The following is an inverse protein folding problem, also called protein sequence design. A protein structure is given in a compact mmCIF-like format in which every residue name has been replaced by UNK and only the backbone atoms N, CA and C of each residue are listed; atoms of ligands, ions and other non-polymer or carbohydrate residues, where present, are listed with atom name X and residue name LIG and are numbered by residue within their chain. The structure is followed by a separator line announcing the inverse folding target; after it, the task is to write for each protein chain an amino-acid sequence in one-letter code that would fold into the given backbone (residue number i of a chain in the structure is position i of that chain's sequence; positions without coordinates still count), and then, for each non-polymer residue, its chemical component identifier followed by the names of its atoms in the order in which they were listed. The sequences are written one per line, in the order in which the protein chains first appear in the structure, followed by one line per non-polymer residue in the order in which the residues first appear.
data_IF_777717403966
#
_entry.id   IF_777717403966
#
_cell.length_a   1.000
_cell.length_b   1.000
_cell.length_c   1.000
_cell.angle_alpha   90.00
_cell.angle_beta   90.00
_cell.angle_gamma   90.00
#
_symmetry.space_group_name_H-M   'P 1'
#
loop_
_entity.id
_entity.type
_entity.pdbx_description
1 polymer ?
#
# COMPACT_ATOMS: atom_id res chain seq x y z
N UNK A 1 -15.11 -7.03 -16.29
CA UNK A 1 -15.25 -8.83 -16.93
C UNK A 1 -14.11 -9.40 -16.23
N UNK A 2 -14.76 -10.21 -15.39
CA UNK A 2 -14.36 -11.09 -14.11
C UNK A 2 -14.54 -12.86 -15.17
N UNK A 3 -13.25 -13.86 -15.30
CA UNK A 3 -13.49 -14.56 -16.01
C UNK A 3 -12.74 -15.58 -15.17
N UNK A 4 -12.83 -16.73 -14.89
CA UNK A 4 -11.93 -17.82 -14.10
C UNK A 4 -10.96 -18.03 -15.19
N UNK A 5 -10.55 -18.90 -14.12
CA UNK A 5 -8.99 -19.11 -14.32
C UNK A 5 -8.87 -20.43 -15.54
N UNK A 6 -9.94 -21.54 -15.83
CA UNK A 6 -10.32 -22.05 -16.92
C UNK A 6 -10.36 -21.19 -18.21
N UNK A 7 -11.97 -20.71 -18.12
CA UNK A 7 -12.00 -19.64 -19.42
C UNK A 7 -11.30 -18.59 -19.75
N UNK A 8 -10.34 -17.95 -19.04
CA UNK A 8 -9.16 -17.31 -19.18
C UNK A 8 -8.01 -18.11 -20.22
N UNK A 9 -8.01 -19.47 -19.56
CA UNK A 9 -7.11 -20.65 -20.98
C UNK A 9 -7.79 -20.49 -21.76
N UNK A 10 -9.26 -20.95 -22.09
CA UNK A 10 -9.75 -21.15 -23.02
C UNK A 10 -10.30 -20.18 -24.05
N UNK A 11 -10.15 -18.81 -23.90
CA UNK A 11 -10.30 -17.64 -24.42
C UNK A 11 -8.66 -17.04 -24.86
N UNK A 12 -7.46 -17.61 -24.61
CA UNK A 12 -6.66 -17.48 -24.70
C UNK A 12 -5.85 -16.86 -26.19
N UNK A 13 -6.68 -17.56 -27.29
CA UNK A 13 -6.30 -17.40 -28.50
C UNK A 13 -6.61 -16.12 -29.04
N UNK A 14 -8.03 -15.91 -28.70
CA UNK A 14 -8.70 -14.61 -28.98
C UNK A 14 -7.67 -13.00 -28.55
N UNK A 15 -6.81 -13.48 -27.12
CA UNK A 15 -6.19 -12.06 -26.36
C UNK A 15 -5.28 -12.52 -27.04
N UNK A 16 -4.40 -12.83 -28.35
CA UNK A 16 -3.30 -13.34 -28.87
C UNK A 16 -2.23 -12.09 -28.44
N UNK A 17 -1.84 -11.50 -27.45
CA UNK A 17 -0.76 -10.79 -26.98
C UNK A 17 0.17 -11.74 -26.27
N UNK A 18 1.15 -12.05 -27.14
CA UNK A 18 2.71 -12.99 -27.17
C UNK A 18 2.29 -13.95 -26.09
N UNK A 19 2.71 -14.72 -26.89
CA UNK A 19 3.37 -16.28 -26.73
C UNK A 19 4.45 -16.45 -26.02
N UNK A 20 4.96 -15.70 -24.90
CA UNK A 20 5.98 -15.48 -24.15
C UNK A 20 5.72 -15.48 -22.69
N UNK A 21 5.20 -16.32 -21.93
CA UNK A 21 4.69 -16.06 -20.41
C UNK A 21 3.59 -15.34 -20.08
N UNK A 22 2.56 -15.62 -19.65
CA UNK A 22 1.60 -15.35 -19.48
C UNK A 22 1.51 -14.08 -18.56
N UNK A 23 0.46 -13.05 -18.96
CA UNK A 23 0.93 -11.53 -17.91
C UNK A 23 0.62 -11.81 -16.62
N UNK A 24 1.79 -11.77 -16.30
CA UNK A 24 2.27 -11.91 -14.73
C UNK A 24 2.14 -9.96 -14.22
N UNK A 25 1.36 -10.20 -12.86
CA UNK A 25 1.18 -8.48 -12.73
C UNK A 25 2.82 -8.30 -12.25
N UNK A 26 4.36 -8.92 -12.34
CA UNK A 26 5.14 -8.75 -11.73
C UNK A 26 6.07 -7.84 -13.50
N UNK A 27 5.51 -8.34 -14.20
CA UNK A 27 6.15 -8.13 -15.68
C UNK A 27 5.07 -6.62 -15.85
N UNK A 28 4.17 -6.44 -15.72
CA UNK A 28 3.25 -5.04 -15.92
C UNK A 28 4.42 -4.25 -15.07
N UNK A 29 4.11 -4.71 -13.61
CA UNK A 29 5.27 -3.80 -12.86
C UNK A 29 6.39 -3.12 -13.18
N UNK A 30 7.38 -3.86 -13.80
CA UNK A 30 8.49 -3.91 -14.12
C UNK A 30 8.40 -2.82 -15.45
N UNK A 31 7.31 -3.16 -16.26
CA UNK A 31 7.18 -2.22 -17.56
C UNK A 31 6.71 -1.02 -17.37
N UNK A 32 6.14 -0.69 -16.29
CA UNK A 32 5.28 0.76 -15.17
C UNK A 32 6.10 1.60 -14.95
N UNK A 33 7.42 0.73 -14.11
CA UNK A 33 8.40 1.22 -13.05
C UNK A 33 9.71 1.73 -14.76
N UNK A 34 9.18 1.19 -16.17
CA UNK A 34 10.79 1.98 -17.10
C UNK A 34 9.78 2.32 -17.99
N UNK A 35 8.33 3.17 -18.13
CA UNK A 35 8.35 3.45 -18.56
C UNK A 35 8.09 4.88 -18.50
N UNK A 36 8.47 5.31 -16.76
CA UNK A 36 7.94 6.80 -16.44
C UNK A 36 8.72 7.85 -17.06
N UNK A 37 10.05 7.64 -17.25
CA UNK A 37 10.71 8.28 -18.15
C UNK A 37 10.38 9.65 -18.92
N UNK A 38 9.15 9.36 -20.04
CA UNK A 38 8.41 10.33 -21.21
C UNK A 38 7.76 10.99 -21.09
N UNK A 39 6.51 10.71 -19.45
CA UNK A 39 5.63 11.20 -19.22
C UNK A 39 5.00 11.87 -18.10
N UNK A 40 6.44 12.16 -17.26
CA UNK A 40 6.44 12.89 -16.34
C UNK A 40 6.35 14.12 -16.24
N UNK A 41 5.45 15.40 -15.84
CA UNK A 41 6.08 16.97 -15.45
C UNK A 41 7.03 16.79 -14.43
N UNK A 42 8.01 17.90 -15.09
CA UNK A 42 9.47 17.65 -14.13
C UNK A 42 10.09 17.78 -13.13
N UNK A 43 8.76 17.32 -11.84
CA UNK A 43 9.21 17.36 -10.50
C UNK A 43 9.05 16.03 -10.58
N UNK A 44 8.36 14.94 -10.85
CA UNK A 44 8.66 13.82 -10.51
C UNK A 44 9.36 12.38 -11.30
N UNK A 45 10.14 13.56 -12.34
CA UNK A 45 11.06 12.91 -13.24
C UNK A 45 12.22 12.62 -12.43
N UNK A 46 12.33 13.54 -11.50
CA UNK A 46 13.47 14.05 -10.96
C UNK A 46 13.75 12.62 -9.76
N UNK A 47 12.57 12.10 -9.55
CA UNK A 47 12.96 11.12 -8.14
C UNK A 47 13.48 9.46 -8.92
N UNK A 48 13.33 9.50 -9.76
CA UNK A 48 13.86 8.03 -10.91
C UNK A 48 14.83 8.83 -11.34
N UNK A 49 15.71 9.74 -11.63
CA UNK A 49 16.88 10.15 -12.39
C UNK A 49 17.96 10.65 -11.14
N UNK A 50 18.23 10.04 -9.77
CA UNK A 50 19.12 10.60 -8.93
C UNK A 50 19.83 9.21 -8.97
N UNK A 51 20.83 9.73 -9.00
CA UNK A 51 21.84 8.70 -9.38
C UNK A 51 22.99 8.64 -7.85
N UNK A 52 22.58 8.85 -6.46
CA UNK A 52 23.92 9.10 -5.41
C UNK A 52 23.60 8.25 -4.40
N UNK A 53 22.59 6.97 -4.18
CA UNK A 53 22.78 6.40 -3.49
C UNK A 53 22.19 4.78 -4.16
N UNK A 54 22.60 3.96 -4.33
CA UNK A 54 21.46 2.79 -4.39
C UNK A 54 20.78 2.09 -3.67
N UNK A 55 19.54 3.07 -3.45
CA UNK A 55 18.96 2.82 -2.35
C UNK A 55 18.36 0.85 -2.42
N UNK A 56 18.64 0.22 -1.16
CA UNK A 56 18.90 -0.80 -0.54
C UNK A 56 18.14 -1.85 0.57
N UNK A 57 17.12 -2.67 0.28
CA UNK A 57 16.79 -3.10 1.06
C UNK A 57 17.57 -3.60 2.49
N UNK A 58 17.64 -3.46 3.86
CA UNK A 58 18.28 -3.64 5.01
C UNK A 58 17.83 -5.28 5.11
N UNK A 59 16.70 -5.80 5.08
CA UNK A 59 16.66 -7.23 5.38
C UNK A 59 17.02 -7.86 4.06
N UNK A 60 16.42 -7.69 2.40
CA UNK A 60 16.92 -8.90 1.58
C UNK A 60 17.87 -8.12 1.08
N UNK A 61 18.58 -7.14 1.04
CA UNK A 61 19.53 -6.45 0.45
C UNK A 61 19.62 -6.54 -0.68
N UNK A 62 18.14 -6.45 -1.36
CA UNK A 62 18.02 -5.85 -2.70
C UNK A 62 18.17 -4.53 -3.17
N UNK A 63 18.45 -4.27 -4.25
CA UNK A 63 18.62 -3.00 -4.45
C UNK A 63 17.71 -2.39 -5.17
N UNK A 64 17.12 -0.66 -5.76
CA UNK A 64 16.08 -0.26 -6.56
C UNK A 64 16.42 -0.76 -7.99
N UNK A 65 17.82 -1.14 -8.78
CA UNK A 65 17.60 -1.60 -9.88
C UNK A 65 17.40 -3.31 -10.23
N UNK A 66 17.38 -4.09 -9.22
CA UNK A 66 16.97 -5.63 -9.28
C UNK A 66 15.63 -5.10 -9.28
N UNK A 67 14.91 -4.70 -8.56
CA UNK A 67 13.62 -4.08 -8.22
C UNK A 67 12.86 -3.94 -9.55
N UNK A 68 13.23 -3.27 -9.98
CA UNK A 68 12.97 -2.32 -11.44
C UNK A 68 13.29 -3.33 -12.29
N UNK A 69 14.33 -4.42 -12.43
CA UNK A 69 14.40 -5.44 -13.89
C UNK A 69 13.51 -6.43 -13.17
N UNK A 70 13.04 -6.43 -12.05
CA UNK A 70 12.36 -8.13 -12.13
C UNK A 70 10.61 -7.81 -11.41
N UNK A 71 10.21 -6.23 -11.02
CA UNK A 71 8.97 -6.29 -10.57
C UNK A 71 8.71 -7.23 -9.63
N UNK A 72 9.30 -7.27 -8.47
CA UNK A 72 9.50 -8.78 -7.36
C UNK A 72 9.84 -8.01 -6.45
N UNK A 73 9.34 -7.51 -4.67
CA UNK A 73 9.76 -7.83 -3.91
C UNK A 73 10.22 -8.72 -3.33
N UNK A 74 11.89 -8.72 -2.79
CA UNK A 74 12.71 -9.78 -2.05
C UNK A 74 12.32 -10.01 -0.49
N UNK A 75 11.69 -9.32 -0.31
CA UNK A 75 10.93 -9.03 1.16
C UNK A 75 9.59 -8.26 1.59
N UNK A 76 8.98 -8.21 2.52
CA UNK A 76 7.82 -7.62 3.45
C UNK A 76 9.22 -5.85 3.33
N UNK A 77 9.70 -5.91 4.14
CA UNK A 77 10.56 -4.46 4.38
C UNK A 77 10.52 -3.61 2.47
N UNK A 78 10.62 -4.20 1.83
CA UNK A 78 11.01 -3.58 0.56
C UNK A 78 9.83 -2.66 0.33
N UNK A 79 8.93 -2.36 0.35
CA UNK A 79 7.63 -1.57 0.60
C UNK A 79 8.07 -0.62 0.96
N UNK A 80 8.36 -0.62 2.24
CA UNK A 80 8.65 0.25 2.75
C UNK A 80 10.22 1.12 2.62
N UNK A 81 10.79 0.30 2.00
CA UNK A 81 12.38 0.81 1.40
C UNK A 81 12.44 1.58 0.27
N UNK A 82 11.61 1.13 -0.69
CA UNK A 82 11.06 1.85 -2.09
C UNK A 82 9.75 2.31 -2.46
N UNK A 83 9.24 2.60 -1.20
CA UNK A 83 8.22 3.24 -0.75
C UNK A 83 7.47 4.96 -2.02
N UNK A 84 8.75 5.22 -1.97
CA UNK A 84 8.31 6.73 -2.91
C UNK A 84 8.65 6.58 -4.14
N UNK A 85 9.51 5.14 -4.67
CA UNK A 85 9.51 5.12 -6.08
C UNK A 85 8.49 4.14 -6.71
N UNK A 86 7.39 3.47 -5.68
CA UNK A 86 6.28 2.56 -5.96
C UNK A 86 5.19 3.42 -5.93
N UNK A 87 4.90 4.26 -5.39
CA UNK A 87 3.47 5.01 -4.90
C UNK A 87 3.41 5.63 -6.09
N UNK A 88 3.59 6.24 -6.74
CA UNK A 88 3.35 6.86 -8.31
C UNK A 88 2.86 5.85 -9.03
N UNK A 89 3.03 5.01 -8.86
CA UNK A 89 3.36 3.91 -10.24
C UNK A 89 2.05 2.83 -9.35
N UNK A 90 2.13 2.29 -7.97
CA UNK A 90 0.59 1.96 -7.75
C UNK A 90 -0.51 3.07 -7.63
N UNK A 91 -0.57 4.01 -7.27
CA UNK A 91 -1.62 4.81 -7.75
C UNK A 91 -2.14 4.68 -9.08
N UNK A 92 -1.09 5.19 -10.01
CA UNK A 92 -1.66 4.92 -11.51
C UNK A 92 -2.21 3.77 -11.67
N UNK A 93 -2.00 1.94 -11.30
CA UNK A 93 -2.63 1.14 -11.43
C UNK A 93 -3.79 1.33 -11.00
N UNK A 94 -4.20 1.69 -9.51
CA UNK A 94 -5.41 1.60 -8.43
C UNK A 94 -6.04 3.36 -8.44
N UNK A 95 -6.17 3.78 -9.88
CA UNK A 95 -6.97 4.97 -10.03
C UNK A 95 -6.81 6.16 -9.36
N UNK A 96 -5.10 6.68 -8.66
CA UNK A 96 -5.49 7.46 -7.55
C UNK A 96 -5.45 6.64 -6.46
N UNK A 97 -6.38 5.41 -5.90
CA UNK A 97 -6.23 5.23 -4.77
C UNK A 97 -4.97 5.14 -4.20
N UNK A 98 -5.02 5.09 -2.56
CA UNK A 98 -3.53 4.45 -1.92
C UNK A 98 -4.02 3.95 -0.82
N UNK A 99 -5.76 4.24 -0.53
CA UNK A 99 -5.97 3.90 0.89
C UNK A 99 -7.46 2.97 0.75
N UNK A 100 -7.60 1.66 1.42
CA UNK A 100 -8.65 0.35 1.00
C UNK A 100 -9.47 1.37 1.56
N UNK A 101 -10.88 1.36 0.78
CA UNK A 101 -11.91 1.87 1.55
C UNK A 101 -12.91 0.81 1.32
N UNK A 102 -12.64 -0.57 1.56
CA UNK A 102 -13.55 -1.78 1.11
C UNK A 102 -14.02 -2.19 2.29
N UNK A 103 -14.60 -3.19 1.87
CA UNK A 103 -15.15 -4.11 3.39
C UNK A 103 -13.85 -4.79 4.07
N UNK A 104 -13.76 -4.82 5.67
CA UNK A 104 -12.50 -5.43 6.40
C UNK A 104 -13.19 -6.65 6.81
N UNK A 105 -12.90 -8.27 6.14
CA UNK A 105 -13.72 -9.40 6.73
C UNK A 105 -13.34 -9.23 8.54
N UNK A 106 -14.58 -9.92 9.17
CA UNK A 106 -14.47 -10.07 10.37
C UNK A 106 -13.51 -10.96 10.82
N UNK A 107 -13.25 -11.99 10.60
CA UNK A 107 -12.18 -13.22 10.77
C UNK A 107 -10.58 -12.58 10.69
N UNK A 108 -10.45 -11.72 9.38
CA UNK A 108 -9.51 -11.69 9.43
C UNK A 108 -8.30 -9.87 9.42
N UNK A 109 -9.58 -9.03 9.56
CA UNK A 109 -9.72 -7.72 10.02
C UNK A 109 -9.17 -7.56 11.42
N UNK A 110 -8.91 -8.65 12.23
CA UNK A 110 -8.03 -8.63 13.36
C UNK A 110 -8.19 -6.85 14.44
N UNK A 111 -7.37 -6.37 14.48
CA UNK A 111 -7.52 -5.15 15.17
C UNK A 111 -7.21 -3.96 14.83
N UNK A 112 -7.92 -4.51 13.29
CA UNK A 112 -7.50 -3.06 12.15
C UNK A 112 -8.96 -2.06 12.06
N UNK A 113 -10.09 -2.76 12.42
CA UNK A 113 -11.33 -2.01 12.94
C UNK A 113 -11.31 -1.08 13.83
N UNK A 114 -10.73 -1.37 15.08
CA UNK A 114 -10.49 -0.83 16.42
C UNK A 114 -9.38 0.45 15.94
N UNK A 115 -8.61 -0.01 15.29
CA UNK A 115 -7.08 1.02 14.60
C UNK A 115 -7.67 2.13 14.12
N UNK A 116 -8.08 1.73 13.07
CA UNK A 116 -9.20 2.73 12.32
C UNK A 116 -10.16 4.02 12.96
N UNK A 117 -11.03 3.19 14.13
CA UNK A 117 -12.11 3.68 14.70
C UNK A 117 -11.28 5.14 15.94
N UNK A 118 -9.67 4.49 16.04
CA UNK A 118 -8.77 5.52 17.39
C UNK A 118 -8.47 6.49 15.92
N UNK A 119 -7.90 5.69 15.08
CA UNK A 119 -7.70 7.14 14.21
C UNK A 119 -9.09 7.95 13.78
N UNK A 120 -10.11 7.55 13.84
CA UNK A 120 -11.26 8.78 13.56
C UNK A 120 -11.73 9.46 14.67
N UNK A 121 -11.42 8.82 15.72
CA UNK A 121 -11.43 9.68 17.97
C UNK A 121 -10.45 10.42 17.80
N UNK A 122 -8.75 10.38 17.08
CA UNK A 122 -8.11 11.11 17.27
C UNK A 122 -8.39 12.45 16.50
N UNK A 123 -9.17 12.22 15.04
CA UNK A 123 -9.36 13.38 14.80
C UNK A 123 -10.45 13.99 15.25
N UNK A 124 -11.38 13.34 15.53
CA UNK A 124 -12.96 14.49 16.30
C UNK A 124 -12.20 14.79 17.70
N UNK A 125 -11.18 14.32 18.20
CA UNK A 125 -11.00 14.76 19.59
C UNK A 125 -9.62 16.17 18.94
N UNK A 126 -9.41 16.29 18.11
CA UNK A 126 -8.48 18.09 17.13
C UNK A 126 -9.34 18.34 16.79
N UNK A 127 -10.27 18.71 16.70
CA UNK A 127 -11.95 19.46 16.31
C UNK A 127 -12.30 19.79 17.50
N UNK A 128 -12.54 18.68 18.35
CA UNK A 128 -12.94 19.65 19.64
C UNK A 128 -12.46 20.19 20.21
N UNK A 129 -11.39 19.95 20.45
CA UNK A 129 -9.94 21.10 21.06
C UNK A 129 -10.20 22.21 20.34
N UNK A 130 -10.23 22.16 19.50
CA UNK A 130 -10.22 23.45 17.87
C UNK A 130 -11.37 24.49 18.89
N UNK A 131 -12.54 23.79 19.02
CA UNK A 131 -13.88 24.41 19.20
C UNK A 131 -14.12 24.27 20.79
N UNK A 132 -12.86 24.45 21.58
CA UNK A 132 -12.64 24.68 22.81
C UNK A 132 -14.01 23.70 24.03
N UNK A 133 -13.81 23.09 23.40
CA UNK A 133 -15.65 21.69 23.98
C UNK A 133 -14.34 20.79 24.36
N UNK A 134 -13.71 21.22 25.74
CA UNK A 134 -13.05 20.91 26.96
C UNK A 134 -13.27 19.32 27.09
N UNK A 135 -14.83 18.82 27.75
CA UNK A 135 -15.21 18.40 28.11
C UNK A 135 -15.37 17.41 27.34
N UNK A 136 -16.32 17.19 26.21
CA UNK A 136 -16.34 16.57 25.33
C UNK A 136 -15.10 15.61 24.73
N UNK A 137 -13.99 17.22 24.63
CA UNK A 137 -12.61 16.21 24.07
C UNK A 137 -11.90 15.26 25.30
N UNK A 138 -12.19 15.17 26.84
CA UNK A 138 -11.83 14.64 28.14
C UNK A 138 -12.41 12.92 27.38
N UNK A 139 -13.68 13.08 27.01
CA UNK A 139 -14.28 11.72 27.16
C UNK A 139 -13.78 10.89 25.69
N UNK A 140 -13.51 11.73 24.56
CA UNK A 140 -13.20 11.43 23.41
C UNK A 140 -12.04 10.73 23.54
N UNK A 141 -11.21 11.33 24.36
CA UNK A 141 -9.28 11.32 25.01
C UNK A 141 -9.63 9.71 25.58
N UNK A 142 -10.42 9.23 26.96
CA UNK A 142 -10.56 8.44 27.76
C UNK A 142 -11.25 7.14 26.44
N UNK A 143 -11.95 7.38 25.88
CA UNK A 143 -12.05 6.15 24.77
C UNK A 143 -11.04 5.89 23.97
N UNK A 144 -10.59 6.88 23.65
CA UNK A 144 -9.17 6.37 22.98
C UNK A 144 -8.18 5.69 23.65
N UNK A 145 -8.20 6.09 25.19
CA UNK A 145 -6.80 5.69 25.84
C UNK A 145 -7.32 3.94 26.01
N UNK A 146 -9.29 3.70 26.41
CA UNK A 146 -9.79 1.83 26.46
C UNK A 146 -9.20 1.27 25.24
N UNK A 147 -9.59 2.03 24.10
CA UNK A 147 -9.46 1.13 22.59
C UNK A 147 -8.19 0.83 22.63
N UNK A 148 -7.02 1.40 22.73
CA UNK A 148 -5.41 1.30 22.93
C UNK A 148 -5.16 0.09 23.82
N UNK A 149 -5.79 0.56 24.58
CA UNK A 149 -5.23 -0.82 26.37
C UNK A 149 -6.02 -2.43 25.79
N UNK A 150 -7.03 -2.61 25.07
CA UNK A 150 -8.05 -3.54 24.89
C UNK A 150 -7.01 -4.13 23.52
N UNK A 151 -6.23 -3.46 22.71
CA UNK A 151 -5.67 -3.29 21.43
C UNK A 151 -4.15 -4.25 21.98
N UNK A 152 -3.80 -3.63 22.69
CA UNK A 152 -2.55 -4.18 23.26
C UNK A 152 -2.59 -5.45 24.12
N UNK A 153 -3.65 -5.89 25.10
CA UNK A 153 -4.30 -6.95 25.63
C UNK A 153 -4.47 -8.06 24.59
N UNK A 154 -5.20 -7.47 23.57
CA UNK A 154 -5.35 -8.71 22.56
C UNK A 154 -4.12 -9.23 22.17
N UNK A 155 -2.99 -8.58 22.31
CA UNK A 155 -1.44 -8.70 20.96
C UNK A 155 -1.07 -9.74 22.28
N UNK A 156 -1.08 -9.47 23.74
CA UNK A 156 -0.55 -10.30 24.85
C UNK A 156 -1.11 -11.79 24.61
N UNK A 157 -2.29 -12.08 24.11
CA UNK A 157 -2.69 -13.68 24.28
C UNK A 157 -2.29 -14.17 22.83
N UNK A 158 -2.09 -13.29 21.64
CA UNK A 158 -1.72 -14.28 20.48
C UNK A 158 -0.17 -14.35 20.50
N UNK A 159 1.11 -14.12 21.56
CA UNK A 159 2.40 -14.64 21.22
C UNK A 159 2.61 -15.88 22.22
#
# INVERSE_FOLDING_TARGET
MHICEQCAKENSESYSMNESGGFSIHNLLSGLLNFDSSFTNSSEAQLFQQPDQVLRCKKCNMTFPEFRKTGRFGCSECYKTFHSYITPVLRKVHSGNTVHAGKIPKRIGGNLHVRRQIEALKKELKELIQQEEFEKAANIRDQIRSLEQNLNANKEEED
#
